data_IF_414249756821
#
_entry.id   IF_414249756821
#
_cell.length_a   1.000
_cell.length_b   1.000
_cell.length_c   1.000
_cell.angle_alpha   90.00
_cell.angle_beta   90.00
_cell.angle_gamma   90.00
#
_symmetry.space_group_name_H-M   'P 1'
#
loop_
_entity.id
_entity.type
_entity.pdbx_description
1 polymer ?
#
# COMPACT_ATOMS: atom_id res chain seq x y z
N UNK A 1 -7.43 -23.76 -65.25
CA UNK A 1 -8.00 -22.41 -65.05
C UNK A 1 -7.93 -22.60 -63.27
N UNK A 2 -6.77 -21.77 -62.64
CA UNK A 2 -6.68 -22.24 -61.18
C UNK A 2 -8.01 -20.62 -60.47
N UNK A 3 -8.25 -21.23 -59.54
CA UNK A 3 -9.48 -20.04 -58.28
C UNK A 3 -8.65 -18.77 -58.44
N UNK A 4 -7.03 -18.78 -58.24
CA UNK A 4 -6.30 -17.90 -57.79
C UNK A 4 -5.88 -16.73 -59.09
N UNK A 5 -6.04 -17.20 -60.40
CA UNK A 5 -6.15 -16.28 -61.24
C UNK A 5 -7.55 -15.67 -61.61
N UNK A 6 -8.42 -15.94 -61.22
CA UNK A 6 -9.70 -15.51 -61.26
C UNK A 6 -9.92 -14.25 -59.94
N UNK A 7 -9.59 -14.99 -58.49
CA UNK A 7 -9.59 -14.01 -57.56
C UNK A 7 -8.54 -12.60 -58.17
N UNK A 8 -7.19 -13.21 -58.64
CA UNK A 8 -6.39 -11.43 -58.85
C UNK A 8 -7.31 -11.02 -59.60
N UNK A 9 -7.48 -11.61 -61.13
CA UNK A 9 -8.42 -10.68 -62.09
C UNK A 9 -9.53 -10.29 -61.50
N UNK A 10 -10.49 -10.44 -60.35
CA UNK A 10 -10.96 -10.04 -60.12
C UNK A 10 -11.06 -8.70 -58.87
N UNK A 11 -10.00 -8.94 -58.11
CA UNK A 11 -9.21 -7.97 -57.48
C UNK A 11 -8.98 -6.82 -58.15
N UNK A 12 -8.29 -7.09 -58.98
CA UNK A 12 -7.82 -5.67 -59.72
C UNK A 12 -8.93 -4.94 -60.34
N UNK A 13 -10.13 -5.82 -60.98
CA UNK A 13 -10.92 -5.25 -61.86
C UNK A 13 -11.74 -4.21 -60.80
N UNK A 14 -12.42 -4.49 -59.86
CA UNK A 14 -13.26 -3.69 -58.88
C UNK A 14 -12.46 -3.04 -57.35
N UNK A 15 -10.81 -2.23 -57.92
CA UNK A 15 -9.96 -1.91 -57.38
C UNK A 15 -10.75 -0.89 -55.84
N UNK A 16 -11.48 -0.02 -56.53
CA UNK A 16 -11.67 1.27 -55.81
C UNK A 16 -12.72 0.41 -54.90
N UNK A 17 -13.66 -0.39 -54.45
CA UNK A 17 -14.62 -1.35 -53.92
C UNK A 17 -13.22 -1.93 -52.65
N UNK A 18 -12.55 -2.72 -53.36
CA UNK A 18 -11.67 -3.37 -52.35
C UNK A 18 -10.65 -2.54 -51.35
N UNK A 19 -10.36 -1.37 -51.74
CA UNK A 19 -9.54 -0.55 -51.58
C UNK A 19 -10.62 0.18 -50.08
N UNK A 20 -11.53 0.49 -50.37
CA UNK A 20 -12.65 1.58 -49.48
C UNK A 20 -12.53 -0.01 -48.16
N UNK A 21 -12.79 -1.42 -48.79
CA UNK A 21 -12.70 -1.98 -47.51
C UNK A 21 -11.63 -2.31 -46.72
N UNK A 22 -10.62 -2.57 -47.28
CA UNK A 22 -9.17 -2.67 -46.84
C UNK A 22 -8.63 -0.96 -45.98
N UNK A 23 -9.64 0.12 -46.46
CA UNK A 23 -8.96 1.13 -45.80
C UNK A 23 -9.76 1.08 -44.46
N UNK A 24 -11.43 0.62 -44.31
CA UNK A 24 -12.15 0.17 -43.45
C UNK A 24 -12.01 -0.52 -42.15
N UNK A 25 -11.20 -1.79 -42.92
CA UNK A 25 -10.44 -3.20 -41.84
C UNK A 25 -9.44 -2.03 -41.18
N UNK A 26 -8.37 -1.35 -41.99
CA UNK A 26 -7.55 -0.90 -41.18
C UNK A 26 -7.79 -0.07 -40.36
N UNK A 27 -8.52 0.70 -40.55
CA UNK A 27 -9.09 1.75 -39.45
C UNK A 27 -9.89 0.88 -37.99
N UNK A 28 -10.86 0.02 -38.16
CA UNK A 28 -10.87 -0.71 -37.62
C UNK A 28 -9.98 -1.54 -36.43
N UNK A 29 -8.52 -1.94 -37.05
CA UNK A 29 -7.80 -2.94 -36.52
C UNK A 29 -6.79 -1.82 -35.94
N UNK A 30 -7.23 -0.52 -36.65
CA UNK A 30 -5.79 0.29 -35.50
C UNK A 30 -7.17 0.82 -34.42
N UNK A 31 -8.00 1.30 -34.55
CA UNK A 31 -8.92 1.62 -32.89
C UNK A 31 -8.56 0.60 -32.09
N UNK A 32 -8.82 -0.51 -32.51
CA UNK A 32 -8.77 -1.91 -31.77
C UNK A 32 -7.55 -2.16 -31.31
N UNK A 33 -6.29 -1.99 -32.12
CA UNK A 33 -5.25 -1.92 -31.41
C UNK A 33 -4.61 -0.71 -30.19
N UNK A 34 -5.12 0.18 -30.75
CA UNK A 34 -5.18 1.45 -29.98
C UNK A 34 -5.64 1.10 -29.02
N UNK A 35 -6.91 0.65 -28.76
CA UNK A 35 -7.82 0.49 -27.51
C UNK A 35 -6.92 -0.22 -26.57
N UNK A 36 -6.52 -1.64 -26.79
CA UNK A 36 -5.47 -2.37 -26.55
C UNK A 36 -4.48 -2.24 -25.59
N UNK A 37 -3.82 -1.22 -26.47
CA UNK A 37 -2.60 -0.96 -26.12
C UNK A 37 -2.85 0.37 -24.92
N UNK A 38 -3.48 1.44 -24.93
CA UNK A 38 -3.72 1.75 -23.82
C UNK A 38 -4.52 1.21 -22.49
N UNK A 39 -5.24 0.16 -22.46
CA UNK A 39 -5.86 -0.65 -21.95
C UNK A 39 -5.04 -1.58 -20.95
N UNK A 40 -3.69 -2.12 -21.42
CA UNK A 40 -2.11 -2.22 -21.17
C UNK A 40 -1.41 -1.76 -20.68
N UNK A 41 -0.95 -0.32 -20.99
CA UNK A 41 -0.11 0.73 -20.42
C UNK A 41 -0.89 0.87 -19.05
N UNK A 42 -2.06 1.41 -19.26
CA UNK A 42 -2.92 1.91 -17.64
C UNK A 42 -2.98 0.57 -16.66
N UNK A 43 -2.94 -0.74 -16.98
CA UNK A 43 -3.18 -1.65 -15.80
C UNK A 43 -1.58 -1.82 -15.30
N UNK A 44 -0.62 -1.81 -16.51
CA UNK A 44 0.31 -1.89 -16.03
C UNK A 44 1.34 -0.56 -15.47
N UNK A 45 0.79 0.00 -15.51
CA UNK A 45 1.34 1.62 -14.35
C UNK A 45 0.84 1.87 -13.17
N UNK A 46 -0.89 0.84 -13.14
CA UNK A 46 -1.51 1.16 -12.10
C UNK A 46 -0.69 -0.36 -10.75
N UNK A 47 -0.37 -1.22 -11.78
CA UNK A 47 -0.05 -2.43 -10.59
C UNK A 47 1.79 -2.22 -10.21
N UNK A 48 2.01 -1.07 -11.58
CA UNK A 48 3.62 -0.87 -10.85
C UNK A 48 3.49 0.22 -10.17
N UNK A 49 2.54 1.27 -9.66
CA UNK A 49 2.46 1.39 -8.25
C UNK A 49 1.82 1.13 -7.23
N UNK A 50 1.00 0.28 -7.28
CA UNK A 50 0.12 -0.56 -6.33
C UNK A 50 1.55 -1.41 -5.20
N UNK A 51 2.49 -2.31 -6.20
CA UNK A 51 4.21 -2.98 -5.84
C UNK A 51 4.77 -1.61 -5.09
N UNK A 52 4.93 -0.64 -5.83
CA UNK A 52 5.87 0.37 -4.91
C UNK A 52 5.52 0.75 -3.54
N UNK A 53 4.08 1.19 -3.86
CA UNK A 53 3.11 1.14 -2.41
C UNK A 53 3.69 0.42 -1.03
N UNK A 54 3.81 -1.31 -1.86
CA UNK A 54 3.52 -1.99 -1.00
C UNK A 54 5.53 -2.10 -0.13
N UNK A 55 6.39 -1.61 -0.97
CA UNK A 55 7.94 -1.79 -0.65
C UNK A 55 8.34 -2.95 -0.53
N UNK A 56 8.67 -3.36 0.49
CA UNK A 56 9.95 -4.75 0.46
C UNK A 56 8.69 -6.09 0.93
N UNK A 57 7.36 -5.54 1.39
CA UNK A 57 6.64 -6.43 1.89
C UNK A 57 5.57 -7.37 0.62
N UNK A 58 5.87 -8.52 0.84
CA UNK A 58 5.32 -9.81 0.04
C UNK A 58 4.04 -10.62 0.47
N UNK A 59 4.17 -10.49 1.90
CA UNK A 59 2.88 -10.89 2.72
C UNK A 59 2.98 -9.94 4.21
N UNK A 60 1.73 -9.98 4.81
CA UNK A 60 1.51 -9.94 6.29
C UNK A 60 0.89 -11.00 6.80
N UNK A 61 0.76 -11.09 8.41
CA UNK A 61 0.56 -12.07 9.39
C UNK A 61 -0.10 -11.37 10.09
N UNK A 62 -1.53 -11.12 10.15
CA UNK A 62 -2.35 -10.21 11.42
C UNK A 62 -2.96 -11.41 12.36
N UNK A 63 -2.87 -10.46 13.61
CA UNK A 63 -3.72 -11.52 14.56
C UNK A 63 -4.90 -10.48 15.15
N UNK A 64 -6.02 -11.29 15.69
CA UNK A 64 -6.83 -10.15 16.41
C UNK A 64 -6.27 -9.74 17.98
N UNK A 65 -5.29 -10.21 18.52
CA UNK A 65 -4.32 -9.58 19.69
C UNK A 65 -3.11 -9.29 19.38
N UNK A 66 -2.52 -8.39 19.97
CA UNK A 66 -0.76 -8.36 19.97
C UNK A 66 0.18 -9.79 20.23
N UNK A 67 1.26 -9.84 18.92
CA UNK A 67 1.79 -11.18 19.33
C UNK A 67 3.23 -10.48 19.48
N UNK A 68 3.90 -11.90 20.62
CA UNK A 68 4.84 -11.77 20.80
C UNK A 68 5.75 -11.22 19.81
N UNK A 69 6.97 -10.17 20.09
CA UNK A 69 7.76 -9.77 19.37
C UNK A 69 8.79 -11.04 19.09
N UNK A 70 9.13 -12.10 19.98
CA UNK A 70 10.13 -13.28 19.33
C UNK A 70 9.62 -13.90 18.14
N UNK A 71 8.23 -13.51 17.66
CA UNK A 71 7.57 -14.79 16.91
C UNK A 71 7.98 -14.34 15.38
N UNK A 72 8.58 -12.91 15.26
CA UNK A 72 9.44 -12.63 14.01
C UNK A 72 10.69 -13.90 13.86
N UNK A 73 11.72 -13.63 14.96
CA UNK A 73 13.12 -14.47 15.25
C UNK A 73 12.42 -15.96 14.84
N UNK A 74 11.24 -16.56 15.32
CA UNK A 74 10.90 -17.59 15.44
C UNK A 74 10.43 -18.23 13.94
N UNK A 75 9.85 -17.43 12.86
CA UNK A 75 9.20 -17.46 12.03
C UNK A 75 10.68 -17.61 10.64
N UNK A 76 11.59 -16.91 11.18
CA UNK A 76 13.10 -16.99 10.71
C UNK A 76 14.02 -18.26 10.68
N UNK A 77 13.53 -18.75 12.07
CA UNK A 77 13.87 -20.54 12.51
C UNK A 77 13.45 -21.18 11.33
N UNK A 78 12.05 -20.90 11.09
CA UNK A 78 11.40 -22.37 10.14
C UNK A 78 11.86 -22.15 8.77
N UNK A 79 12.42 -24.14 8.72
CA UNK A 79 13.06 -24.22 6.82
C UNK A 79 12.12 -23.86 5.92
N UNK A 80 13.38 -22.90 4.80
CA UNK A 80 12.07 -22.04 4.17
C UNK A 80 11.86 -20.99 4.03
N UNK A 81 11.10 -20.18 5.16
CA UNK A 81 10.73 -18.95 5.14
C UNK A 81 11.92 -18.09 5.05
N UNK A 82 13.40 -17.93 5.32
CA UNK A 82 14.00 -16.96 4.59
C UNK A 82 14.82 -17.45 3.30
N UNK A 83 14.49 -18.33 3.09
CA UNK A 83 15.03 -18.45 1.76
C UNK A 83 13.67 -17.70 0.73
N UNK A 84 12.29 -18.08 1.10
CA UNK A 84 11.56 -18.13 0.11
C UNK A 84 11.21 -16.18 0.44
N UNK A 85 11.25 -15.64 1.99
CA UNK A 85 10.91 -14.34 1.48
C UNK A 85 11.62 -13.80 2.37
N UNK A 86 12.95 -13.36 2.39
CA UNK A 86 14.45 -12.75 2.70
C UNK A 86 14.35 -12.61 4.27
N UNK A 87 13.46 -12.03 4.66
CA UNK A 87 13.56 -11.63 6.26
C UNK A 87 12.05 -11.11 6.66
N UNK A 88 11.74 -10.95 8.34
CA UNK A 88 10.86 -11.09 9.16
C UNK A 88 11.11 -9.25 9.97
N UNK A 89 9.96 -8.65 9.32
CA UNK A 89 9.82 -7.27 10.60
C UNK A 89 8.35 -7.50 11.39
N UNK A 90 8.52 -7.35 12.42
CA UNK A 90 7.23 -6.89 13.64
C UNK A 90 7.20 -5.93 13.38
N UNK A 91 5.55 -5.37 13.57
CA UNK A 91 4.95 -4.39 13.76
C UNK A 91 3.98 -4.33 14.53
N UNK A 92 3.69 -3.52 15.42
CA UNK A 92 2.59 -3.02 15.99
C UNK A 92 1.32 -2.00 15.03
N UNK A 93 0.09 -2.35 14.67
CA UNK A 93 -0.74 -1.46 14.16
C UNK A 93 -2.18 -1.27 14.82
N UNK A 94 -2.16 0.23 15.53
CA UNK A 94 -3.37 0.14 16.19
C UNK A 94 -4.26 1.88 15.41
N UNK A 95 -5.02 1.92 15.47
CA UNK A 95 -5.85 2.53 14.95
C UNK A 95 -5.77 3.97 16.49
N UNK A 96 -5.94 5.08 15.93
CA UNK A 96 -6.17 6.68 17.32
C UNK A 96 -6.15 7.46 16.76
N UNK A 97 -6.27 8.56 18.00
CA UNK A 97 -6.86 10.15 17.77
C UNK A 97 -5.28 10.94 17.93
N UNK A 98 -5.66 11.85 16.95
CA UNK A 98 -4.32 12.49 17.37
C UNK A 98 -4.54 14.34 17.54
N UNK A 99 -3.83 14.78 18.28
CA UNK A 99 -4.21 16.03 18.44
C UNK A 99 -2.76 17.13 18.49
N UNK A 100 -3.05 18.03 17.65
CA UNK A 100 -1.74 19.05 17.91
C UNK A 100 -1.82 20.03 18.85
N UNK A 101 -1.32 19.98 20.17
CA UNK A 101 -1.31 20.42 21.32
C UNK A 101 -1.46 22.08 20.90
N UNK A 102 -0.89 22.57 20.40
CA UNK A 102 -0.59 24.63 20.00
C UNK A 102 -1.71 24.77 19.54
N UNK A 103 -2.28 23.84 18.07
CA UNK A 103 -3.70 24.42 17.42
C UNK A 103 -4.39 23.98 17.70
N UNK A 104 -4.81 22.75 19.00
CA UNK A 104 -6.20 22.02 19.06
C UNK A 104 -6.52 21.28 17.80
N UNK A 105 -6.04 21.20 17.18
CA UNK A 105 -6.33 20.47 15.58
C UNK A 105 -6.67 18.71 15.88
N UNK A 106 -7.40 18.25 15.52
CA UNK A 106 -8.06 17.28 15.90
C UNK A 106 -7.84 16.37 14.45
N UNK A 107 -7.03 14.88 14.16
CA UNK A 107 -7.16 13.89 13.14
C UNK A 107 -7.89 12.57 14.03
N UNK A 108 -8.82 12.00 13.59
CA UNK A 108 -9.49 10.82 13.77
C UNK A 108 -9.21 9.63 13.49
N UNK A 109 -9.10 8.94 13.69
CA UNK A 109 -9.07 7.17 12.59
C UNK A 109 -7.62 7.04 12.04
N UNK A 110 -6.47 7.53 12.99
CA UNK A 110 -5.08 8.04 12.40
C UNK A 110 -4.48 6.49 12.41
N UNK A 111 -3.70 6.20 11.70
CA UNK A 111 -3.16 4.68 11.80
C UNK A 111 -2.05 5.12 12.22
N UNK A 112 -1.71 4.02 14.11
CA UNK A 112 -0.85 4.05 14.37
C UNK A 112 0.31 3.11 14.23
N UNK A 113 1.80 3.51 13.96
CA UNK A 113 2.71 2.02 13.47
C UNK A 113 3.83 2.26 14.74
N UNK A 114 3.82 1.34 15.78
CA UNK A 114 4.99 0.62 16.26
C UNK A 114 5.93 0.06 15.64
N UNK A 115 7.08 0.40 15.26
CA UNK A 115 8.00 -0.34 14.25
C UNK A 115 9.33 0.12 14.95
N UNK A 116 10.18 -1.11 14.86
CA UNK A 116 11.65 -1.20 15.49
C UNK A 116 12.79 -1.26 14.03
N UNK A 117 13.96 -1.34 14.56
CA UNK A 117 15.48 -1.17 13.64
C UNK A 117 14.80 -2.01 12.43
N UNK A 118 14.25 -2.94 12.93
CA UNK A 118 14.02 -4.43 12.09
C UNK A 118 13.52 -3.76 10.78
N UNK A 119 12.21 -3.18 11.27
CA UNK A 119 11.00 -2.79 10.08
C UNK A 119 12.06 -1.47 8.64
N UNK A 120 12.86 -1.04 9.19
CA UNK A 120 13.73 -0.13 8.78
C UNK A 120 14.43 -1.19 7.76
N UNK A 121 15.49 -1.66 8.32
CA UNK A 121 16.52 -2.85 7.52
C UNK A 121 15.46 -3.52 6.25
N UNK A 122 14.30 -3.94 6.75
CA UNK A 122 13.36 -4.81 6.21
C UNK A 122 13.00 -3.98 4.93
N UNK A 123 13.01 -2.38 5.00
CA UNK A 123 12.51 -1.96 3.93
C UNK A 123 14.00 -1.29 3.09
N UNK A 124 15.01 -1.88 3.85
CA UNK A 124 16.43 -1.49 2.87
C UNK A 124 16.84 -0.40 3.37
N UNK A 125 16.25 0.61 4.34
CA UNK A 125 16.60 1.94 4.66
C UNK A 125 17.95 1.66 5.67
N UNK A 126 18.24 2.81 6.41
CA UNK A 126 19.56 2.92 7.40
C UNK A 126 18.79 2.90 8.47
N UNK A 127 18.76 2.38 8.90
CA UNK A 127 17.66 2.51 11.05
C UNK A 127 18.63 3.44 11.79
N UNK A 128 20.06 3.76 11.24
CA UNK A 128 20.35 5.40 12.01
C UNK A 128 19.93 6.36 11.52
N UNK A 129 19.85 6.24 10.48
CA UNK A 129 19.02 7.83 9.80
C UNK A 129 17.37 7.87 10.49
N UNK A 130 16.89 6.65 10.81
CA UNK A 130 15.55 7.03 11.33
C UNK A 130 15.49 6.30 12.90
N UNK A 131 16.65 6.50 14.07
CA UNK A 131 16.40 6.33 15.21
C UNK A 131 15.43 7.68 15.77
N UNK A 132 14.20 7.34 16.28
CA UNK A 132 13.60 7.91 17.50
C UNK A 132 14.18 8.17 18.67
N UNK A 133 13.84 9.66 19.04
CA UNK A 133 14.03 9.74 20.46
C UNK A 133 13.21 9.71 21.18
N UNK A 134 13.61 9.13 22.83
CA UNK A 134 12.58 9.12 23.51
C UNK A 134 11.34 10.00 23.34
N UNK A 135 9.99 9.50 23.36
CA UNK A 135 8.82 9.98 22.62
C UNK A 135 8.85 10.80 21.17
N UNK A 136 9.83 10.46 21.01
CA UNK A 136 9.65 10.99 19.48
C UNK A 136 8.76 10.36 18.72
N UNK A 137 8.26 10.89 17.83
CA UNK A 137 7.19 9.82 16.77
C UNK A 137 7.55 10.67 15.17
N UNK A 138 7.25 9.87 14.06
CA UNK A 138 7.55 10.16 12.18
C UNK A 138 5.53 10.51 11.99
N UNK A 139 5.32 11.99 11.56
CA UNK A 139 4.13 12.06 10.99
C UNK A 139 4.72 11.54 9.55
N UNK A 140 3.44 11.59 8.84
CA UNK A 140 3.10 11.19 7.34
C UNK A 140 2.80 13.01 6.98
N UNK A 141 3.47 13.28 6.05
CA UNK A 141 3.35 14.20 4.54
C UNK A 141 1.62 15.06 5.07
N UNK A 142 0.98 14.07 4.78
CA UNK A 142 -0.72 14.28 4.69
C UNK A 142 -1.55 14.57 6.28
N UNK A 143 -0.85 14.10 7.19
CA UNK A 143 -1.37 13.93 8.70
C UNK A 143 -0.32 15.20 9.04
N UNK A 144 0.63 15.64 9.13
CA UNK A 144 1.15 16.92 9.32
C UNK A 144 0.92 18.33 8.68
N UNK A 145 -0.02 18.13 7.34
CA UNK A 145 -0.39 19.09 6.35
C UNK A 145 -1.97 19.34 6.89
N UNK A 146 -2.87 18.15 7.27
CA UNK A 146 -4.32 18.17 7.95
C UNK A 146 -3.61 18.84 9.73
N UNK A 147 -2.84 18.68 10.45
CA UNK A 147 -2.78 19.36 11.44
C UNK A 147 -2.05 20.67 11.66
N UNK A 148 -1.53 20.38 10.40
CA UNK A 148 -0.41 21.63 10.01
C UNK A 148 1.08 22.28 11.51
N UNK A 149 1.31 20.74 11.69
CA UNK A 149 2.25 20.39 12.51
C UNK A 149 3.70 20.66 11.78
N UNK A 150 4.56 21.19 12.41
CA UNK A 150 6.26 21.74 12.25
C UNK A 150 6.91 20.47 13.06
N UNK A 151 8.59 20.39 12.56
CA UNK A 151 8.94 19.73 13.42
C UNK A 151 9.78 19.90 14.84
N UNK A 152 9.49 19.47 15.76
CA UNK A 152 9.57 19.65 17.43
C UNK A 152 8.18 19.91 17.89
N UNK A 153 7.10 20.39 16.99
CA UNK A 153 5.85 20.50 17.97
C UNK A 153 5.20 19.19 18.71
N UNK A 154 4.65 19.68 20.02
CA UNK A 154 3.87 18.52 20.61
C UNK A 154 2.66 18.40 20.01
N UNK A 155 2.72 16.85 19.62
CA UNK A 155 1.95 15.51 19.72
C UNK A 155 1.17 15.12 20.34
N UNK A 156 -0.38 14.91 20.68
CA UNK A 156 -0.62 14.21 21.52
C UNK A 156 -1.74 12.96 20.69
N UNK A 157 -1.11 11.88 20.82
CA UNK A 157 -1.43 10.30 20.43
C UNK A 157 -2.30 9.64 21.25
N UNK A 158 -3.72 9.07 21.29
CA UNK A 158 -4.56 8.30 21.90
C UNK A 158 -4.78 7.07 21.46
N UNK A 159 -3.98 6.14 21.45
CA UNK A 159 -4.56 4.85 20.70
C UNK A 159 -5.14 4.02 21.51
N UNK A 160 -6.31 3.43 21.26
CA UNK A 160 -7.37 2.68 22.09
C UNK A 160 -6.71 1.17 22.42
N UNK A 161 -6.54 0.82 23.71
CA UNK A 161 -5.84 -0.68 23.96
C UNK A 161 -6.54 -1.83 23.68
N UNK A 162 -6.12 -2.47 22.47
CA UNK A 162 -6.71 -3.58 22.26
C UNK A 162 -6.84 -4.70 23.41
N UNK A 163 -8.20 -4.66 24.02
CA UNK A 163 -8.68 -5.69 25.13
C UNK A 163 -9.64 -6.75 24.54
N UNK A 164 -9.16 -7.67 25.40
CA UNK A 164 -9.75 -9.12 25.16
C UNK A 164 -11.48 -9.00 25.40
N UNK A 165 -11.78 -7.97 26.50
CA UNK A 165 -13.06 -7.79 26.74
C UNK A 165 -13.67 -6.90 26.62
N UNK A 166 -14.55 -7.12 25.79
CA UNK A 166 -15.77 -6.15 25.31
C UNK A 166 -16.09 -4.73 26.79
N UNK A 167 -15.69 -3.41 25.88
CA UNK A 167 -16.49 -2.53 26.90
C UNK A 167 -17.77 -2.49 27.64
N UNK A 168 -18.43 -3.33 26.70
CA UNK A 168 -19.68 -3.47 27.27
C UNK A 168 -20.26 -5.18 28.41
N UNK A 169 -18.93 -5.49 28.61
CA UNK A 169 -19.12 -6.45 29.65
C UNK A 169 -18.75 -6.04 31.06
N UNK A 170 -19.82 -6.56 32.20
CA UNK A 170 -20.01 -6.03 33.31
C UNK A 170 -18.39 -6.18 34.15
N UNK A 171 -17.29 -6.68 33.62
CA UNK A 171 -16.41 -6.48 34.13
C UNK A 171 -14.94 -5.43 33.38
N UNK A 172 -15.70 -5.36 32.41
CA UNK A 172 -14.60 -3.84 31.85
C UNK A 172 -14.64 -2.85 32.43
N UNK A 173 -13.47 -2.59 33.04
CA UNK A 173 -12.73 -1.12 33.70
C UNK A 173 -13.14 0.07 32.29
N UNK A 174 -14.18 0.65 32.85
CA UNK A 174 -14.42 1.87 32.35
C UNK A 174 -13.44 2.84 32.51
N UNK A 175 -12.65 2.89 33.23
CA UNK A 175 -11.50 3.42 33.25
C UNK A 175 -10.48 3.66 32.51
N UNK A 176 -10.18 2.65 31.65
CA UNK A 176 -8.70 2.79 30.53
C UNK A 176 -8.65 2.69 29.16
N UNK A 177 -9.84 2.98 29.12
CA UNK A 177 -10.01 3.17 27.46
C UNK A 177 -9.05 3.73 26.35
N UNK A 178 -8.18 4.50 26.74
CA UNK A 178 -6.68 4.52 25.80
C UNK A 178 -5.42 5.32 26.87
N UNK A 179 -4.40 4.92 25.94
CA UNK A 179 -3.10 5.26 26.64
C UNK A 179 -3.25 6.65 25.62
N UNK A 180 -2.82 8.20 26.18
CA UNK A 180 -2.52 9.24 25.63
C UNK A 180 -0.95 9.50 26.02
N UNK A 181 -0.38 9.21 24.82
CA UNK A 181 1.30 9.48 25.07
C UNK A 181 1.24 10.87 24.03
N UNK A 182 2.23 11.95 24.79
CA UNK A 182 2.64 12.77 24.17
C UNK A 182 3.75 12.68 23.75
N UNK A 183 3.53 13.18 22.54
CA UNK A 183 5.05 13.03 21.68
C UNK A 183 5.68 14.49 21.00
N UNK A 184 7.07 14.62 21.15
CA UNK A 184 7.74 16.15 20.79
C UNK A 184 9.04 15.81 21.36
#
# INVERSE_FOLDING_TARGET
>A
MTLTELARRNITHFWRTNLAVVAGVAVGVSVLSGALLVGTSVRTSLRTLALERLGSVDQVVTSLGFVRESFATDLESVDGVTERYGSVAPLVAVEGFVTHQQSGRRASRVQVYGVDERFWTFHGLDPDDRQLGRNAVFLSDGLAAELGAVSDDAILVRVERPSAVPISSLHGRRDDVGRTLRLG
#
